data_IF_397411332546
#
_entry.id   IF_397411332546
#
_cell.length_a   1.000
_cell.length_b   1.000
_cell.length_c   1.000
_cell.angle_alpha   90.00
_cell.angle_beta   90.00
_cell.angle_gamma   90.00
#
_symmetry.space_group_name_H-M   'P 1'
#
loop_
_entity.id
_entity.type
_entity.pdbx_description
1 polymer ?
#
# COMPACT_ATOMS: atom_id res chain seq x y z
N UNK A 1 10.17 0.77 5.01
CA UNK A 1 9.59 -0.21 4.45
C UNK A 1 9.13 -0.36 2.67
N UNK A 2 8.57 0.51 2.70
CA UNK A 2 7.69 0.30 1.03
C UNK A 2 8.67 0.99 0.28
N UNK A 3 9.75 2.14 0.40
CA UNK A 3 10.60 2.55 -0.03
C UNK A 3 11.71 1.82 -0.76
N UNK A 4 11.93 0.73 0.08
CA UNK A 4 13.41 -0.53 0.30
C UNK A 4 12.78 -1.49 -1.17
N UNK A 5 11.29 -1.80 -1.53
CA UNK A 5 10.49 -2.74 -2.52
C UNK A 5 10.64 -1.94 -3.64
N UNK A 6 10.36 -0.23 -3.63
CA UNK A 6 10.54 0.28 -4.81
C UNK A 6 11.95 0.35 -5.61
N UNK A 7 12.81 0.55 -4.90
CA UNK A 7 14.04 0.61 -4.97
C UNK A 7 14.81 -0.77 -5.56
N UNK A 8 14.20 -1.71 -5.18
CA UNK A 8 14.12 -3.36 -5.54
C UNK A 8 13.62 -3.80 -7.16
N UNK A 9 12.70 -2.40 -7.83
CA UNK A 9 12.53 -2.83 -8.76
C UNK A 9 10.66 -3.35 -8.91
N UNK A 10 10.36 -3.35 -7.91
CA UNK A 10 8.76 -3.43 -7.88
C UNK A 10 8.01 -2.87 -8.41
N UNK A 11 6.72 -2.97 -9.52
CA UNK A 11 6.39 -2.23 -10.14
C UNK A 11 5.48 -1.30 -9.74
N UNK A 12 4.43 -1.71 -8.16
CA UNK A 12 3.54 -1.12 -7.62
C UNK A 12 3.57 -2.03 -6.19
N UNK A 13 3.00 -0.90 -5.46
CA UNK A 13 3.25 -1.26 -3.69
C UNK A 13 1.81 -0.50 -3.21
N UNK A 14 1.34 -1.60 -3.00
CA UNK A 14 0.24 -0.52 -2.02
C UNK A 14 0.42 -0.28 -0.93
N UNK A 15 0.15 0.72 0.02
CA UNK A 15 0.18 0.89 1.27
C UNK A 15 -0.87 1.33 1.76
N UNK A 16 -1.23 1.16 3.34
CA UNK A 16 -2.44 1.75 4.23
C UNK A 16 -1.58 1.99 5.46
N UNK A 17 -2.94 3.06 5.97
CA UNK A 17 -3.02 3.19 7.66
C UNK A 17 -4.17 4.00 7.46
N UNK A 18 -4.76 4.05 9.33
CA UNK A 18 -5.60 4.63 9.46
C UNK A 18 -5.94 5.99 9.10
N UNK A 19 -4.78 6.95 9.30
CA UNK A 19 -4.80 8.45 8.99
C UNK A 19 -4.67 8.26 7.11
N UNK A 20 -5.80 9.20 6.68
CA UNK A 20 -6.34 8.75 5.06
C UNK A 20 -4.97 10.25 4.36
N UNK A 21 -5.23 11.01 5.41
CA UNK A 21 -3.79 12.26 4.91
C UNK A 21 -2.30 11.55 5.02
N UNK A 22 -2.06 11.21 6.00
CA UNK A 22 -0.68 10.93 6.31
C UNK A 22 0.02 9.80 5.12
N UNK A 23 -1.32 8.55 4.87
CA UNK A 23 -1.08 7.27 3.77
C UNK A 23 -0.79 8.11 2.39
N UNK A 24 -1.72 8.99 1.95
CA UNK A 24 -1.61 9.56 0.74
C UNK A 24 -0.32 10.42 0.77
N UNK A 25 -0.51 11.50 1.04
CA UNK A 25 1.48 11.90 1.58
C UNK A 25 2.56 11.14 1.44
N UNK A 26 2.23 10.08 2.28
CA UNK A 26 3.56 8.92 1.54
C UNK A 26 3.84 8.40 0.86
N UNK A 27 2.33 8.03 0.26
CA UNK A 27 2.60 7.25 -1.33
C UNK A 27 2.91 8.18 -2.39
N UNK A 28 2.27 9.61 -2.19
CA UNK A 28 3.51 10.80 -3.03
C UNK A 28 4.37 10.74 -2.85
N UNK A 29 4.95 11.19 -1.56
CA UNK A 29 6.49 10.48 -1.78
C UNK A 29 7.59 9.71 -1.84
N UNK A 30 6.88 8.70 -1.67
CA UNK A 30 7.23 6.96 -2.10
C UNK A 30 7.22 7.41 -3.90
N UNK A 31 6.18 7.27 -4.09
CA UNK A 31 6.15 7.84 -5.93
C UNK A 31 7.25 8.72 -6.41
N UNK A 32 7.71 10.12 -5.64
CA UNK A 32 8.49 11.01 -6.18
C UNK A 32 9.74 10.32 -6.19
N UNK A 33 10.35 9.53 -5.08
CA UNK A 33 11.64 8.92 -5.22
C UNK A 33 11.85 8.26 -6.37
N UNK A 34 10.75 7.15 -6.69
CA UNK A 34 11.11 5.98 -7.31
C UNK A 34 11.46 6.47 -8.82
N UNK A 35 12.88 5.78 -9.38
CA UNK A 35 13.15 5.96 -10.78
C UNK A 35 11.91 5.22 -11.64
N UNK A 36 11.20 3.67 -10.82
CA UNK A 36 10.53 3.37 -11.95
C UNK A 36 9.53 2.82 -10.82
N UNK A 37 7.63 2.34 -11.23
CA UNK A 37 6.59 1.94 -10.14
C UNK A 37 6.31 3.04 -9.80
N UNK A 38 5.00 2.50 -9.24
CA UNK A 38 4.59 3.83 -8.24
C UNK A 38 3.75 3.17 -6.73
N UNK A 39 3.12 3.89 -5.82
CA UNK A 39 3.10 3.64 -4.47
C UNK A 39 2.13 4.28 -4.73
N UNK A 40 0.79 3.55 -4.13
CA UNK A 40 -0.32 3.46 -4.08
C UNK A 40 -1.25 3.44 -2.76
N UNK A 41 -1.50 4.67 -2.28
CA UNK A 41 -2.20 4.79 -0.99
C UNK A 41 -3.65 4.39 -1.08
N UNK A 42 -4.35 3.02 0.14
CA UNK A 42 -5.51 3.03 0.26
C UNK A 42 -5.66 2.87 1.67
N UNK A 43 -6.42 4.29 2.02
CA UNK A 43 -6.23 4.18 3.59
C UNK A 43 -7.54 3.37 4.01
N UNK A 44 -6.95 2.58 5.39
CA UNK A 44 -7.66 1.01 5.61
C UNK A 44 -7.52 1.67 7.09
N UNK A 45 -8.73 0.67 8.07
CA UNK A 45 -8.34 0.39 9.13
C UNK A 45 -8.57 -1.13 9.45
N UNK A 46 -6.81 -1.46 8.93
CA UNK A 46 -6.82 -3.24 9.28
C UNK A 46 -7.02 -3.82 11.00
N UNK A 47 -7.57 -2.98 12.25
CA UNK A 47 -8.04 -3.44 13.13
C UNK A 47 -9.64 -4.21 12.97
N UNK A 48 -10.09 -3.50 12.02
CA UNK A 48 -11.42 -3.84 11.44
C UNK A 48 -11.88 -4.79 10.17
N UNK A 49 -12.70 -6.16 10.94
CA UNK A 49 -12.60 -6.83 10.12
C UNK A 49 -12.83 -7.03 8.22
N UNK A 50 -14.49 -5.97 8.76
CA UNK A 50 -14.83 -5.89 7.34
C UNK A 50 -13.94 -4.14 6.46
N UNK A 51 -13.20 -3.86 7.12
CA UNK A 51 -11.97 -2.81 7.05
C UNK A 51 -11.13 -3.83 5.52
N UNK A 52 -10.42 -4.68 6.78
CA UNK A 52 -9.74 -5.89 5.95
C UNK A 52 -10.52 -6.56 4.53
N UNK A 53 -11.64 -6.97 4.59
CA UNK A 53 -12.54 -7.48 3.28
C UNK A 53 -12.37 -5.80 2.33
N UNK A 54 -12.93 -5.31 2.63
CA UNK A 54 -12.89 -4.12 1.92
C UNK A 54 -11.33 -3.69 1.12
N UNK A 55 -10.25 -3.45 2.12
CA UNK A 55 -9.21 -3.63 1.89
C UNK A 55 -8.69 -4.80 0.36
N UNK A 56 -8.70 -5.66 0.75
CA UNK A 56 -8.84 -7.02 -0.20
C UNK A 56 -9.47 -6.69 -1.42
N UNK A 57 -10.77 -6.53 -1.39
CA UNK A 57 -11.50 -6.64 -2.85
C UNK A 57 -11.21 -5.18 -3.81
N UNK A 58 -10.53 -4.14 -3.17
CA UNK A 58 -9.76 -2.76 -3.66
C UNK A 58 -8.37 -3.25 -3.97
N UNK A 59 -7.94 -4.79 -3.43
CA UNK A 59 -6.76 -4.66 -4.43
C UNK A 59 -7.34 -5.46 -5.55
N UNK A 60 -7.94 -6.90 -5.01
CA UNK A 60 -8.46 -7.75 -6.54
C UNK A 60 -9.08 -6.86 -7.23
N UNK A 61 -9.76 -5.81 -7.14
CA UNK A 61 -9.76 -4.89 -7.88
C UNK A 61 -8.98 -4.34 -9.11
N UNK A 62 -7.71 -4.48 -8.65
CA UNK A 62 -6.64 -3.68 -9.55
C UNK A 62 -5.84 -5.03 -9.80
N UNK A 63 -5.67 -6.14 -9.34
CA UNK A 63 -4.73 -7.10 -9.35
C UNK A 63 -5.13 -8.44 -9.22
N UNK A 64 -4.64 -9.02 -10.26
CA UNK A 64 -5.04 -10.63 -10.07
C UNK A 64 -4.21 -11.12 -9.06
N UNK A 65 -3.24 -10.86 -8.43
CA UNK A 65 -2.80 -11.77 -7.49
C UNK A 65 -1.75 -10.61 -6.74
N UNK A 66 -1.36 -10.44 -5.47
CA UNK A 66 -0.05 -10.01 -4.69
C UNK A 66 1.17 -11.18 -4.73
N UNK A 67 2.21 -10.24 -4.94
CA UNK A 67 3.45 -11.37 -5.06
C UNK A 67 4.20 -11.21 -3.52
N UNK A 68 3.72 -10.04 -2.86
CA UNK A 68 4.18 -9.66 -1.30
C UNK A 68 3.57 -9.25 -0.80
N UNK A 69 3.32 -9.93 0.21
CA UNK A 69 1.97 -9.22 1.58
C UNK A 69 2.72 -9.54 2.63
N UNK A 70 2.93 -7.86 3.12
CA UNK A 70 3.40 -7.31 4.29
C UNK A 70 2.72 -6.90 5.71
N UNK A 71 2.51 -7.67 6.24
CA UNK A 71 2.20 -7.85 7.40
C UNK A 71 2.89 -7.01 8.59
N UNK A 72 2.85 -5.52 8.28
CA UNK A 72 3.55 -4.30 9.41
C UNK A 72 2.66 -3.78 10.18
N UNK A 73 1.28 -3.41 10.11
CA UNK A 73 0.10 -3.03 10.92
C UNK A 73 0.71 -3.15 12.30
N UNK A 74 0.68 -2.19 13.17
CA UNK A 74 1.07 -2.11 14.65
C UNK A 74 -0.13 -1.58 15.16
N UNK A 75 0.17 -1.59 16.64
CA UNK A 75 -0.69 -0.63 17.68
C UNK A 75 -0.70 0.71 17.38
#
# INVERSE_FOLDING_TARGET
>A
MAEVYLQAGAARIYITARKAEACQQAAEELSSVAEQGECIAIPCNLSATEEIARFGDAIAERERALDVLVNNAGT
#
